data_IF_546068411228
#
_entry.id   IF_546068411228
#
_cell.length_a   1.000
_cell.length_b   1.000
_cell.length_c   1.000
_cell.angle_alpha   90.00
_cell.angle_beta   90.00
_cell.angle_gamma   90.00
#
_symmetry.space_group_name_H-M   'P 1'
#
loop_
_entity.id
_entity.type
_entity.pdbx_description
1 polymer ?
#
# COMPACT_ATOMS: atom_id res chain seq x y z
N UNK A 1 12.10 -11.36 9.75
CA UNK A 1 11.52 -10.26 7.91
C UNK A 1 10.57 -9.02 8.88
N UNK A 2 10.49 -8.47 8.45
CA UNK A 2 9.78 -7.11 8.79
C UNK A 2 8.86 -6.77 8.31
N UNK A 3 7.91 -6.70 8.30
CA UNK A 3 6.76 -6.06 7.70
C UNK A 3 6.01 -4.64 7.85
N UNK A 4 4.98 -4.36 6.69
CA UNK A 4 4.59 -2.93 7.24
C UNK A 4 3.44 -2.93 6.37
N UNK A 5 2.56 -2.25 6.79
CA UNK A 5 0.58 -1.84 6.48
C UNK A 5 1.01 -0.62 5.92
N UNK A 6 0.23 -0.65 4.58
CA UNK A 6 0.38 0.54 3.77
C UNK A 6 -1.17 0.85 3.93
N UNK A 7 -1.46 2.29 4.56
CA UNK A 7 -3.29 2.55 4.38
C UNK A 7 -3.14 3.66 3.33
N UNK A 8 -3.97 3.17 2.39
CA UNK A 8 -4.15 3.91 1.24
C UNK A 8 -5.67 4.30 0.83
N UNK A 9 -5.76 5.46 0.81
CA UNK A 9 -7.19 6.39 0.85
C UNK A 9 -7.28 6.84 -1.43
N UNK A 10 -8.39 6.31 -1.54
CA UNK A 10 -8.53 6.28 -3.03
C UNK A 10 -9.69 7.02 -3.13
N UNK A 11 -9.55 7.38 -4.42
CA UNK A 11 -10.62 8.32 -4.83
C UNK A 11 -12.43 7.48 -5.12
N UNK A 12 -13.41 7.89 -5.18
CA UNK A 12 -14.83 7.47 -4.97
C UNK A 12 -14.73 6.35 -5.98
N UNK A 13 -15.05 5.25 -6.02
CA UNK A 13 -15.50 4.67 -7.12
C UNK A 13 -14.20 3.78 -7.48
N UNK A 14 -12.73 3.85 -6.96
CA UNK A 14 -11.58 3.69 -7.37
C UNK A 14 -11.45 2.06 -6.72
N UNK A 15 -11.70 2.18 -5.85
CA UNK A 15 -11.12 1.33 -4.69
C UNK A 15 -10.78 -0.42 -5.18
N UNK A 16 -11.48 -0.85 -6.01
CA UNK A 16 -11.63 -2.17 -6.50
C UNK A 16 -10.27 -2.26 -7.23
N UNK A 17 -10.03 -1.24 -8.39
CA UNK A 17 -9.12 -1.29 -9.61
C UNK A 17 -7.71 -0.92 -8.96
N UNK A 18 -7.74 -0.01 -7.94
CA UNK A 18 -6.37 0.28 -6.98
C UNK A 18 -5.84 -1.25 -6.30
N UNK A 19 -6.78 -1.62 -5.63
CA UNK A 19 -6.88 -2.75 -5.06
C UNK A 19 -5.92 -4.03 -5.97
N UNK A 20 -6.50 -3.74 -6.82
CA UNK A 20 -5.67 -5.04 -7.90
C UNK A 20 -4.49 -4.56 -8.05
N UNK A 21 -4.37 -3.03 -8.79
CA UNK A 21 -3.39 -2.59 -9.29
C UNK A 21 -2.10 -2.62 -7.95
N UNK A 22 -2.51 -1.80 -6.58
CA UNK A 22 -1.81 -2.16 -5.72
C UNK A 22 -0.89 -3.93 -5.37
N UNK A 23 -2.01 -5.22 -5.83
CA UNK A 23 -1.14 -6.38 -5.12
C UNK A 23 -0.39 -6.52 -6.57
N UNK A 24 -0.29 -5.73 -7.66
CA UNK A 24 0.56 -6.11 -8.70
C UNK A 24 1.84 -5.18 -8.18
N UNK A 25 2.05 -4.42 -7.49
CA UNK A 25 3.34 -3.85 -7.23
C UNK A 25 4.77 -4.62 -6.71
N UNK A 26 5.46 -4.69 -7.39
CA UNK A 26 6.50 -5.39 -6.80
C UNK A 26 7.04 -4.73 -5.62
N UNK A 27 7.29 -5.83 -4.03
CA UNK A 27 7.16 -5.50 -3.07
C UNK A 27 6.01 -5.62 -2.11
N UNK A 28 4.86 -5.71 -2.59
CA UNK A 28 3.68 -6.34 -2.26
C UNK A 28 3.07 -7.21 -1.83
N UNK A 29 2.99 -8.03 -0.90
CA UNK A 29 2.75 -9.11 -0.87
C UNK A 29 1.15 -9.65 -0.72
N UNK A 30 0.32 -8.51 -0.48
CA UNK A 30 -0.94 -8.65 -0.59
C UNK A 30 -1.91 -7.39 -0.31
N UNK A 31 -2.87 -6.99 -0.76
CA UNK A 31 -3.76 -6.08 -0.97
C UNK A 31 -4.83 -6.22 -0.96
N UNK A 32 -5.88 -5.50 0.66
CA UNK A 32 -7.36 -6.01 0.64
C UNK A 32 -8.02 -4.54 0.45
N UNK A 33 -8.91 -4.72 0.07
CA UNK A 33 -10.36 -3.42 -0.03
C UNK A 33 -11.15 -3.49 1.39
N UNK A 34 -10.86 -2.44 2.56
CA UNK A 34 -11.63 -2.21 3.20
C UNK A 34 -12.35 -1.04 3.17
N UNK A 35 -12.85 -1.00 4.40
CA UNK A 35 -13.93 0.35 4.43
C UNK A 35 -13.63 1.10 5.48
N UNK A 36 -13.82 2.16 6.00
CA UNK A 36 -13.84 3.04 7.08
C UNK A 36 -12.30 4.44 6.86
N UNK A 37 -11.24 4.90 7.55
CA UNK A 37 -10.51 5.65 7.40
C UNK A 37 -9.51 5.12 5.93
N UNK A 38 -9.16 4.50 5.71
CA UNK A 38 -9.28 3.97 4.33
C UNK A 38 -9.77 3.23 3.51
N UNK A 39 -9.33 2.64 2.29
CA UNK A 39 -9.87 2.19 1.28
C UNK A 39 -9.08 0.86 0.86
N UNK A 40 -7.82 0.62 0.76
CA UNK A 40 -7.27 -0.59 0.70
C UNK A 40 -5.71 -0.77 1.67
N UNK A 41 -5.35 -1.77 2.20
CA UNK A 41 -4.57 -1.86 3.04
C UNK A 41 -3.68 -2.85 2.45
N UNK A 42 -2.38 -2.44 2.09
CA UNK A 42 -1.17 -3.38 1.46
C UNK A 42 -0.21 -3.93 2.16
N UNK A 43 0.08 -5.11 2.19
CA UNK A 43 1.03 -5.40 3.21
C UNK A 43 2.86 -5.64 2.50
N UNK A 44 3.17 -5.23 3.08
CA UNK A 44 4.63 -5.63 1.85
C UNK A 44 5.75 -5.80 3.04
N UNK A 45 6.99 -6.46 2.60
CA UNK A 45 8.23 -5.96 3.43
C UNK A 45 8.61 -4.78 3.91
N UNK A 46 8.95 -4.43 5.40
CA UNK A 46 9.65 -2.99 5.45
C UNK A 46 11.04 -3.21 4.41
N UNK A 47 11.87 -4.24 4.54
CA UNK A 47 12.92 -4.13 3.63
C UNK A 47 12.76 -3.13 2.17
N UNK A 48 11.80 -3.38 1.47
CA UNK A 48 11.11 -3.38 0.70
C UNK A 48 11.14 -1.17 0.59
N UNK A 49 10.65 -0.95 1.97
CA UNK A 49 10.30 0.13 2.00
C UNK A 49 12.20 1.23 2.70
N UNK A 50 12.91 0.67 2.25
CA UNK A 50 14.01 1.21 2.46
C UNK A 50 14.77 1.91 0.89
N UNK A 51 15.90 1.84 1.17
CA UNK A 51 16.20 2.42 -0.38
C UNK A 51 15.20 1.69 -1.47
N UNK A 52 15.10 0.31 -1.66
CA UNK A 52 14.15 0.40 -2.26
C UNK A 52 12.41 1.11 -2.22
N UNK A 53 12.57 1.07 -1.10
CA UNK A 53 10.93 1.76 -0.88
C UNK A 53 9.99 2.77 -1.70
N UNK A 54 11.22 3.71 -2.20
CA UNK A 54 11.01 4.62 -2.88
C UNK A 54 10.27 4.11 -3.99
N UNK A 55 10.59 3.03 -4.80
CA UNK A 55 9.83 1.92 -5.85
C UNK A 55 8.63 1.75 -5.27
N UNK A 56 8.65 1.40 -4.09
CA UNK A 56 6.98 0.56 -3.44
C UNK A 56 6.24 1.70 -3.44
N UNK A 57 6.36 2.49 -2.56
CA UNK A 57 5.90 3.61 -2.29
C UNK A 57 5.57 4.61 -3.48
N UNK A 58 6.49 5.18 -4.20
CA UNK A 58 6.20 5.66 -5.50
C UNK A 58 5.28 5.21 -6.41
N UNK A 59 5.46 3.86 -6.38
CA UNK A 59 4.42 3.07 -7.23
C UNK A 59 3.25 3.26 -6.92
N UNK A 60 3.02 3.10 -5.98
CA UNK A 60 1.52 3.21 -5.40
C UNK A 60 0.93 4.57 -5.45
N UNK A 61 1.84 5.75 -5.08
CA UNK A 61 1.08 6.49 -4.76
C UNK A 61 1.35 7.07 -6.70
N UNK A 62 1.91 6.58 -7.23
CA UNK A 62 1.71 7.30 -8.84
C UNK A 62 0.35 6.46 -9.53
N UNK A 63 -0.54 5.99 -9.16
CA UNK A 63 -1.66 4.97 -9.10
C UNK A 63 -2.86 6.43 -9.24
N UNK A 64 -3.48 6.34 -10.43
CA UNK A 64 -4.30 7.33 -10.46
C UNK A 64 -5.50 7.80 -9.41
N UNK A 65 -5.77 6.46 -9.46
CA UNK A 65 -6.66 6.44 -7.83
C UNK A 65 -6.30 6.81 -6.60
N UNK A 66 -5.25 6.86 -6.35
CA UNK A 66 -4.66 6.85 -4.86
C UNK A 66 -4.82 8.30 -4.86
N UNK A 67 -5.18 8.59 -3.68
CA UNK A 67 -5.19 10.62 -2.84
C UNK A 67 -4.26 10.25 -1.78
N UNK A 68 -3.90 9.46 -1.03
CA UNK A 68 -3.09 9.59 0.35
C UNK A 68 -2.70 8.19 0.43
N UNK A 69 -1.19 8.10 0.90
CA UNK A 69 -0.69 7.03 1.86
C UNK A 69 -0.49 7.15 2.85
N UNK A 70 -0.10 6.01 3.88
CA UNK A 70 0.06 5.99 5.32
C UNK A 70 1.07 4.64 5.79
N UNK A 71 2.32 4.79 5.73
CA UNK A 71 3.12 3.59 6.33
C UNK A 71 3.24 2.95 7.53
N UNK A 72 2.66 1.69 8.02
CA UNK A 72 2.70 1.61 9.52
C UNK A 72 3.82 0.34 9.03
N UNK A 73 4.91 0.96 9.51
CA UNK A 73 5.71 -0.47 10.07
C UNK A 73 5.28 -1.23 11.08
N UNK A 74 5.49 -2.73 11.19
CA UNK A 74 5.21 -3.90 12.40
C UNK A 74 5.99 -3.30 13.18
N UNK A 75 6.15 -3.34 14.57
CA UNK A 75 6.54 -2.98 16.13
C UNK A 75 6.42 -4.54 16.31
N UNK A 76 7.88 -5.07 16.71
CA UNK A 76 8.09 -6.01 17.10
C UNK A 76 8.76 -6.08 18.75
N UNK A 77 8.07 -6.44 19.90
CA UNK A 77 8.62 -5.99 20.80
C UNK A 77 8.83 -7.54 21.60
#
# INVERSE_FOLDING_TARGET
MDLAYILIQTRPGTGPGVTKEVSEVKGVDSAVEVTGRCDVIARAEARSLDEPRKQVLGSIEALAGVTRTLTCPVIHL
#
